data_IF_859092819474
#
_entry.id   IF_859092819474
#
_cell.length_a   1.000
_cell.length_b   1.000
_cell.length_c   1.000
_cell.angle_alpha   90.00
_cell.angle_beta   90.00
_cell.angle_gamma   90.00
#
_symmetry.space_group_name_H-M   'P 1'
#
loop_
_entity.id
_entity.type
_entity.pdbx_description
1 polymer ?
#
# COMPACT_ATOMS: atom_id res chain seq x y z
N UNK A 1 22.49 70.14 -48.28
CA UNK A 1 21.53 70.34 -49.36
C UNK A 1 20.32 69.77 -48.93
N UNK A 2 19.05 70.36 -48.81
CA UNK A 2 18.04 69.92 -49.51
C UNK A 2 17.59 68.22 -47.98
N UNK A 3 16.17 68.65 -47.38
CA UNK A 3 15.49 68.58 -47.20
C UNK A 3 14.45 67.36 -47.99
N UNK A 4 13.24 66.77 -47.81
CA UNK A 4 11.78 66.46 -48.17
C UNK A 4 11.92 64.84 -49.52
N UNK A 5 11.09 64.22 -49.41
CA UNK A 5 9.97 63.59 -48.30
C UNK A 5 9.13 62.13 -49.05
N UNK A 6 8.27 62.15 -48.84
CA UNK A 6 6.90 61.80 -49.01
C UNK A 6 6.64 60.04 -49.38
N UNK A 7 6.09 59.32 -48.31
CA UNK A 7 4.56 58.79 -48.72
C UNK A 7 4.72 57.13 -49.28
N UNK A 8 3.70 56.58 -48.99
CA UNK A 8 2.93 55.98 -48.62
C UNK A 8 2.39 54.14 -48.52
N UNK A 9 1.67 53.62 -48.04
CA UNK A 9 0.02 53.32 -47.66
C UNK A 9 -0.01 52.55 -46.97
N UNK A 10 -0.82 52.47 -46.02
CA UNK A 10 -1.55 51.60 -45.30
C UNK A 10 -1.97 50.15 -46.22
N UNK A 11 -2.36 49.23 -45.18
CA UNK A 11 -3.01 47.94 -45.22
C UNK A 11 -3.74 47.80 -43.18
N UNK A 12 -5.14 48.55 -43.07
CA UNK A 12 -5.53 48.30 -42.09
C UNK A 12 -6.50 46.57 -42.10
N UNK A 13 -6.05 45.28 -41.41
CA UNK A 13 -7.42 44.73 -41.20
C UNK A 13 -7.41 44.76 -39.38
N UNK A 14 -8.36 44.99 -38.90
CA UNK A 14 -9.14 44.80 -37.48
C UNK A 14 -10.03 43.53 -37.60
N UNK A 15 -9.21 42.44 -36.25
CA UNK A 15 -10.16 41.82 -35.65
C UNK A 15 -9.95 42.13 -34.18
N UNK A 16 -10.96 43.01 -34.07
CA UNK A 16 -11.39 43.05 -32.02
C UNK A 16 -12.22 42.32 -31.83
N UNK A 17 -12.27 42.25 -30.27
CA UNK A 17 -13.29 41.34 -29.58
C UNK A 17 -13.50 39.60 -29.94
N UNK A 18 -12.80 38.95 -28.86
CA UNK A 18 -12.68 39.47 -27.05
C UNK A 18 -12.04 38.61 -25.95
N UNK A 19 -11.71 38.99 -25.08
CA UNK A 19 -11.76 38.17 -24.16
C UNK A 19 -10.29 37.01 -23.79
N UNK A 20 -9.16 37.76 -22.66
CA UNK A 20 -9.01 37.34 -21.41
C UNK A 20 -9.88 36.29 -20.81
N UNK A 21 -9.67 35.23 -20.73
CA UNK A 21 -10.08 34.37 -19.46
C UNK A 21 -8.49 33.60 -19.27
N UNK A 22 -8.49 33.37 -18.09
CA UNK A 22 -7.07 33.49 -17.45
C UNK A 22 -7.74 31.46 -17.78
N UNK A 23 -6.56 30.41 -18.29
CA UNK A 23 -6.54 29.10 -18.43
C UNK A 23 -6.13 28.81 -17.10
N UNK A 24 -6.82 28.67 -15.61
CA UNK A 24 -6.66 28.31 -14.70
C UNK A 24 -6.31 26.48 -15.32
N UNK A 25 -4.95 26.02 -15.39
CA UNK A 25 -4.77 24.41 -15.56
C UNK A 25 -5.25 24.23 -14.07
N UNK A 26 -6.51 23.96 -13.98
CA UNK A 26 -6.92 22.74 -13.01
C UNK A 26 -6.53 21.43 -13.51
N UNK A 27 -4.96 21.52 -12.69
CA UNK A 27 -4.48 20.11 -13.07
C UNK A 27 -5.38 18.99 -12.04
N UNK A 28 -6.71 19.32 -12.59
CA UNK A 28 -8.12 18.10 -11.94
C UNK A 28 -6.56 16.38 -12.10
N UNK A 29 -5.61 16.39 -11.27
CA UNK A 29 -5.17 15.16 -11.21
C UNK A 29 -6.33 14.39 -10.20
N UNK A 30 -7.89 13.60 -11.51
CA UNK A 30 -8.70 12.89 -10.36
C UNK A 30 -7.65 11.74 -10.05
N UNK A 31 -8.19 11.73 -8.84
CA UNK A 31 -7.31 10.32 -7.70
C UNK A 31 -8.17 9.01 -8.10
N UNK A 32 -7.74 8.50 -8.94
CA UNK A 32 -7.95 7.06 -9.68
C UNK A 32 -7.95 6.36 -8.23
N UNK A 33 -9.90 6.42 -8.00
CA UNK A 33 -9.75 5.68 -6.74
C UNK A 33 -9.47 4.11 -6.82
N UNK A 34 -8.55 3.68 -6.41
CA UNK A 34 -7.87 2.26 -6.61
C UNK A 34 -8.90 1.44 -5.55
N UNK A 35 -9.43 0.41 -6.93
CA UNK A 35 -10.20 -0.40 -6.29
C UNK A 35 -9.56 -1.40 -5.45
N UNK A 36 -10.04 -1.61 -4.21
CA UNK A 36 -9.91 -2.52 -3.14
C UNK A 36 -9.83 -3.67 -3.49
N UNK A 37 -8.51 -5.03 -3.80
CA UNK A 37 -8.91 -6.05 -4.17
C UNK A 37 -9.61 -7.06 -3.30
N UNK A 38 -10.25 -7.62 -3.71
CA UNK A 38 -11.50 -9.18 -2.56
C UNK A 38 -10.96 -10.15 -2.92
N UNK A 39 -11.35 -11.06 -2.06
CA UNK A 39 -10.98 -12.31 -2.54
C UNK A 39 -12.51 -13.13 -2.93
N UNK A 40 -12.55 -13.40 -4.25
CA UNK A 40 -13.74 -14.74 -4.86
C UNK A 40 -14.27 -15.55 -3.33
N UNK A 41 -13.58 -15.75 -2.90
CA UNK A 41 -13.95 -16.67 -1.44
C UNK A 41 -13.41 -16.35 -0.56
N UNK A 42 -13.51 -17.10 0.85
CA UNK A 42 -12.35 -17.03 2.06
C UNK A 42 -11.82 -18.28 2.46
N UNK A 43 -12.31 -19.13 1.30
CA UNK A 43 -12.81 -20.84 1.55
C UNK A 43 -10.85 -21.24 1.35
N UNK A 44 -10.57 -21.80 2.10
CA UNK A 44 -9.11 -22.69 1.06
C UNK A 44 -9.54 -24.07 0.66
N UNK A 45 -8.92 -24.50 -0.53
CA UNK A 45 -7.63 -23.70 -0.86
C UNK A 45 -8.17 -22.68 -2.10
N UNK A 46 -9.29 -22.63 -2.48
CA UNK A 46 -9.61 -21.67 -3.70
C UNK A 46 -8.95 -20.10 -3.34
N UNK A 47 -9.26 -19.58 -1.69
CA UNK A 47 -8.49 -18.34 -2.02
C UNK A 47 -7.09 -18.20 -1.94
N UNK A 48 -6.30 -19.68 -2.01
CA UNK A 48 -4.56 -18.91 -1.83
C UNK A 48 -4.70 -19.23 -3.42
N UNK A 49 -5.30 -20.02 -4.33
CA UNK A 49 -5.14 -20.17 -5.68
C UNK A 49 -5.41 -18.87 -6.55
N UNK A 50 -6.38 -18.43 -6.24
CA UNK A 50 -6.66 -17.23 -6.76
C UNK A 50 -5.59 -15.77 -6.23
N UNK A 51 -5.18 -16.23 -4.29
CA UNK A 51 -4.30 -14.98 -4.20
C UNK A 51 -2.92 -15.24 -5.51
N UNK A 52 -2.70 -16.57 -5.54
CA UNK A 52 -1.22 -16.74 -6.23
C UNK A 52 -1.61 -16.59 -7.80
N UNK A 53 -2.52 -16.43 -8.37
CA UNK A 53 -2.76 -15.97 -9.85
C UNK A 53 -2.50 -14.55 -10.20
N UNK A 54 -2.57 -13.31 -8.62
CA UNK A 54 -2.41 -12.36 -8.71
C UNK A 54 -0.75 -11.83 -8.41
N UNK A 55 -0.55 -12.70 -7.48
CA UNK A 55 0.42 -11.80 -6.82
C UNK A 55 1.30 -13.54 -6.81
N UNK A 56 2.37 -13.52 -7.66
CA UNK A 56 3.05 -15.51 -7.86
C UNK A 56 3.98 -15.54 -7.20
N UNK A 57 4.60 -14.24 -6.94
CA UNK A 57 6.09 -13.83 -5.72
C UNK A 57 5.72 -13.04 -4.85
N UNK A 58 6.55 -13.17 -3.81
CA UNK A 58 6.85 -12.32 -2.64
C UNK A 58 7.55 -11.33 -2.99
N UNK A 59 7.67 -9.94 -2.53
CA UNK A 59 8.55 -9.49 -2.38
C UNK A 59 10.04 -9.15 -2.40
N UNK A 60 10.38 -10.19 -2.38
CA UNK A 60 11.80 -10.68 -2.90
C UNK A 60 11.68 -11.49 -3.47
N UNK A 61 10.86 -11.69 -4.58
CA UNK A 61 10.60 -12.78 -5.91
C UNK A 61 10.78 -14.21 -5.70
N UNK A 62 10.29 -14.31 -4.28
CA UNK A 62 10.46 -16.10 -4.17
C UNK A 62 9.14 -16.70 -4.61
N UNK A 63 8.94 -17.68 -4.85
CA UNK A 63 7.79 -18.27 -5.47
C UNK A 63 7.09 -19.05 -3.73
N UNK A 64 5.82 -18.88 -3.78
CA UNK A 64 5.29 -19.24 -2.45
C UNK A 64 4.90 -20.38 -2.64
N UNK A 65 5.33 -21.27 -1.41
CA UNK A 65 5.44 -22.78 -1.37
C UNK A 65 3.40 -22.97 -1.13
N UNK A 66 3.03 -24.37 -1.64
CA UNK A 66 2.05 -24.97 -1.21
C UNK A 66 0.96 -24.41 -0.21
N UNK A 67 1.54 -23.98 0.87
CA UNK A 67 1.03 -23.35 1.90
C UNK A 67 1.07 -21.64 1.72
N UNK A 68 1.32 -21.65 0.92
CA UNK A 68 0.82 -19.91 0.65
C UNK A 68 2.35 -19.20 1.09
N UNK A 69 3.58 -19.88 1.37
CA UNK A 69 4.72 -19.28 2.34
C UNK A 69 5.72 -19.24 1.14
N UNK A 70 6.72 -17.95 1.17
CA UNK A 70 7.78 -17.70 0.93
C UNK A 70 8.82 -18.38 1.46
N UNK A 71 8.85 -18.66 2.55
CA UNK A 71 9.06 -19.26 3.37
C UNK A 71 8.70 -20.75 3.97
N UNK A 72 9.56 -21.60 4.89
CA UNK A 72 9.68 -23.14 5.57
C UNK A 72 8.40 -22.20 6.53
N UNK A 73 7.30 -22.71 7.33
CA UNK A 73 6.49 -22.78 8.52
C UNK A 73 7.48 -22.25 9.82
N UNK A 74 8.42 -23.85 9.91
CA UNK A 74 9.51 -23.98 10.75
C UNK A 74 10.60 -21.98 10.80
N UNK A 75 10.69 -21.60 9.63
CA UNK A 75 11.57 -20.80 9.78
C UNK A 75 10.38 -19.46 10.07
N UNK A 76 9.16 -19.62 9.71
CA UNK A 76 8.20 -18.55 10.79
C UNK A 76 8.29 -18.39 11.94
N UNK A 77 7.97 -19.63 12.44
CA UNK A 77 8.20 -20.08 14.33
C UNK A 77 8.91 -19.57 14.87
N UNK A 78 9.97 -19.69 14.38
CA UNK A 78 11.43 -19.41 15.21
C UNK A 78 11.52 -17.78 14.91
N UNK A 79 10.75 -16.46 14.28
CA UNK A 79 10.98 -15.40 13.97
C UNK A 79 11.49 -14.60 15.09
N UNK A 80 12.52 -13.68 15.06
CA UNK A 80 12.44 -12.80 16.42
C UNK A 80 11.95 -11.88 16.45
N UNK A 81 10.38 -11.16 16.09
CA UNK A 81 9.58 -10.66 15.83
C UNK A 81 9.04 -9.48 16.90
N UNK A 82 10.03 -9.15 17.84
CA UNK A 82 10.17 -8.33 18.95
C UNK A 82 11.33 -7.46 18.29
N UNK A 83 12.46 -7.70 17.59
CA UNK A 83 13.24 -7.15 17.42
C UNK A 83 13.39 -6.90 16.11
N UNK A 84 12.94 -7.74 15.05
CA UNK A 84 13.07 -7.32 13.49
C UNK A 84 11.74 -6.33 13.27
N UNK A 85 12.48 -5.67 12.18
CA UNK A 85 11.85 -4.27 11.45
C UNK A 85 10.65 -5.18 10.97
N UNK A 86 9.71 -4.12 10.37
CA UNK A 86 8.07 -4.21 9.94
C UNK A 86 8.83 -4.61 8.76
N UNK A 87 9.57 -3.99 8.03
CA UNK A 87 10.40 -3.99 6.53
C UNK A 87 10.94 -5.44 5.89
N UNK A 88 11.61 -6.20 7.37
CA UNK A 88 11.65 -7.51 7.49
C UNK A 88 10.32 -8.66 7.99
N UNK A 89 9.51 -8.45 8.51
CA UNK A 89 8.50 -8.57 8.86
C UNK A 89 7.49 -9.44 7.83
N UNK A 90 7.20 -8.10 7.40
CA UNK A 90 6.66 -8.44 5.73
C UNK A 90 7.08 -9.35 4.88
N UNK A 91 8.04 -10.03 4.91
CA UNK A 91 8.41 -11.13 3.74
C UNK A 91 8.23 -12.17 4.09
N UNK A 92 7.61 -12.53 5.37
CA UNK A 92 7.20 -13.48 5.44
C UNK A 92 5.47 -13.73 5.56
N UNK A 93 5.17 -12.63 5.02
CA UNK A 93 3.73 -12.78 4.94
C UNK A 93 3.02 -13.74 3.99
N UNK A 94 1.96 -14.29 3.79
CA UNK A 94 1.71 -14.84 2.97
C UNK A 94 0.98 -14.62 1.76
N UNK A 95 1.27 -15.64 1.02
CA UNK A 95 0.41 -15.05 -0.31
C UNK A 95 -1.02 -14.25 -0.56
N UNK A 96 -1.84 -14.62 0.63
CA UNK A 96 -3.48 -14.11 0.74
C UNK A 96 -3.43 -12.86 1.29
N UNK A 97 -1.95 -12.07 2.17
CA UNK A 97 -2.12 -11.13 3.19
C UNK A 97 -1.36 -10.06 1.39
N UNK A 98 -0.28 -10.80 0.64
CA UNK A 98 0.48 -10.36 -0.49
C UNK A 98 -0.81 -9.93 -2.00
N UNK A 99 -1.80 -10.95 -1.84
CA UNK A 99 -2.75 -10.10 -2.60
C UNK A 99 -4.07 -9.37 -2.39
N UNK A 100 -4.48 -9.49 -0.89
CA UNK A 100 -5.46 -8.94 -0.32
C UNK A 100 -5.02 -8.03 0.82
N UNK A 101 -4.22 -7.04 0.80
CA UNK A 101 -3.67 -6.57 2.32
C UNK A 101 -5.12 -6.01 3.10
N UNK A 102 -5.67 -5.22 2.52
CA UNK A 102 -6.79 -4.13 2.83
C UNK A 102 -7.70 -4.98 3.17
N UNK A 103 -8.15 -6.37 2.75
CA UNK A 103 -9.55 -6.95 2.86
C UNK A 103 -9.05 -7.49 4.37
N UNK A 104 -7.49 -8.19 4.80
CA UNK A 104 -7.14 -8.80 6.04
C UNK A 104 -7.07 -7.43 7.16
N UNK A 105 -6.72 -6.31 6.76
CA UNK A 105 -6.20 -5.24 7.45
C UNK A 105 -7.67 -4.51 7.83
N UNK A 106 -8.68 -4.79 7.33
CA UNK A 106 -10.16 -4.66 8.01
C UNK A 106 -10.04 -5.30 9.51
N UNK A 107 -9.30 -6.13 9.27
CA UNK A 107 -9.69 -7.32 10.90
C UNK A 107 -8.57 -7.16 11.59
N UNK A 108 -7.25 -6.67 11.57
CA UNK A 108 -6.30 -6.44 11.87
C UNK A 108 -6.80 -5.28 13.32
N UNK A 109 -7.52 -4.34 13.49
CA UNK A 109 -8.12 -3.44 14.53
C UNK A 109 -8.70 -4.18 15.85
N UNK A 110 -9.71 -5.30 15.72
CA UNK A 110 -10.28 -6.38 16.16
C UNK A 110 -9.54 -7.02 16.88
N UNK A 111 -8.44 -7.62 16.10
CA UNK A 111 -7.61 -8.92 16.24
C UNK A 111 -6.57 -8.29 17.26
N UNK A 112 -5.89 -7.02 17.19
CA UNK A 112 -4.92 -6.52 18.19
C UNK A 112 -5.05 -6.08 19.00
N UNK A 113 -6.62 -5.55 19.62
CA UNK A 113 -7.36 -4.71 20.46
C UNK A 113 -7.91 -5.98 21.72
N UNK A 114 -7.99 -7.13 20.96
CA UNK A 114 -8.74 -7.72 21.95
C UNK A 114 -7.67 -9.46 22.09
N UNK A 115 -6.64 -9.53 21.62
CA UNK A 115 -5.62 -10.71 21.75
C UNK A 115 -4.24 -9.89 22.50
N UNK A 116 -3.91 -10.85 23.17
CA UNK A 116 -2.17 -10.45 24.09
C UNK A 116 -1.54 -10.95 22.83
N UNK A 117 -0.54 -9.93 23.71
CA UNK A 117 0.73 -9.97 21.94
C UNK A 117 1.83 -11.50 21.89
N UNK A 118 1.78 -12.06 22.96
CA UNK A 118 2.22 -13.38 22.98
C UNK A 118 1.03 -15.07 22.34
N UNK A 119 0.02 -14.07 22.68
CA UNK A 119 -0.77 -15.18 22.01
C UNK A 119 -0.46 -15.13 20.35
N UNK A 120 -0.66 -13.72 19.94
CA UNK A 120 -0.54 -13.86 18.47
C UNK A 120 0.52 -14.46 17.34
N UNK A 121 0.07 -15.31 16.44
CA UNK A 121 1.23 -15.77 15.98
C UNK A 121 2.12 -15.01 15.19
N UNK A 122 3.53 -15.75 14.77
CA UNK A 122 4.27 -15.03 14.10
C UNK A 122 3.80 -14.66 12.34
N UNK A 123 2.62 -16.06 12.40
CA UNK A 123 2.08 -15.53 10.65
C UNK A 123 1.48 -14.04 10.79
N UNK A 124 0.83 -13.92 11.61
CA UNK A 124 -0.77 -12.83 12.11
C UNK A 124 0.41 -11.58 12.28
N UNK A 125 1.39 -11.34 12.76
CA UNK A 125 2.28 -10.38 13.11
C UNK A 125 3.01 -10.13 12.09
N UNK A 126 3.85 -11.14 10.58
CA UNK A 126 4.05 -10.61 9.45
C UNK A 126 2.79 -9.95 8.93
N UNK A 127 1.59 -10.50 8.65
CA UNK A 127 0.64 -9.87 8.16
C UNK A 127 0.37 -8.66 8.44
N UNK A 128 0.78 -8.11 9.55
CA UNK A 128 0.08 -7.22 10.21
C UNK A 128 1.38 -5.73 9.47
N UNK A 129 2.53 -6.67 10.24
CA UNK A 129 3.77 -5.73 9.27
C UNK A 129 3.48 -5.37 7.80
N UNK A 130 3.32 -6.49 6.95
CA UNK A 130 2.91 -6.83 5.30
C UNK A 130 1.49 -5.40 4.86
N UNK A 131 0.52 -5.27 5.83
CA UNK A 131 -0.67 -4.65 5.62
C UNK A 131 -0.10 -3.27 6.05
N UNK A 132 0.23 -2.55 6.82
CA UNK A 132 1.39 -1.58 7.11
C UNK A 132 1.80 -0.79 6.12
N UNK A 133 2.85 -1.37 4.91
CA UNK A 133 3.26 -0.57 4.11
C UNK A 133 2.11 -0.67 2.88
N UNK A 134 1.36 -2.04 2.64
CA UNK A 134 0.83 -2.51 1.25
C UNK A 134 -0.69 -2.30 1.44
N UNK A 135 -1.27 -2.06 2.21
CA UNK A 135 -2.66 -1.77 2.29
C UNK A 135 -2.97 -0.77 1.12
N UNK A 136 -3.80 -0.53 0.41
CA UNK A 136 -4.32 0.96 -0.35
C UNK A 136 -4.78 1.81 0.60
N UNK A 137 -5.61 1.29 1.76
CA UNK A 137 -6.05 2.91 2.14
C UNK A 137 -5.14 2.72 3.47
N UNK A 138 -4.85 3.91 3.71
CA UNK A 138 -4.31 4.69 4.52
C UNK A 138 -4.74 4.82 6.12
N UNK A 139 -5.85 4.41 5.85
CA UNK A 139 -6.35 4.21 7.83
C UNK A 139 -6.09 3.20 7.75
N UNK A 140 -6.46 1.71 7.33
CA UNK A 140 -5.66 0.40 7.28
C UNK A 140 -4.57 0.37 7.59
N UNK A 141 -3.21 0.98 6.72
CA UNK A 141 -1.81 1.21 6.96
C UNK A 141 -1.11 1.70 8.59
N UNK A 142 -2.12 2.98 8.71
CA UNK A 142 -1.82 3.64 9.67
C UNK A 142 -1.93 2.50 11.44
N UNK A 143 -3.08 2.12 11.03
CA UNK A 143 -4.11 1.18 12.06
C UNK A 143 -2.82 -0.66 12.32
N UNK A 144 -2.62 -0.67 11.33
CA UNK A 144 -1.70 -2.07 11.08
C UNK A 144 -0.17 -1.60 12.04
N UNK A 145 0.15 -0.09 11.20
CA UNK A 145 1.87 -0.07 12.05
C UNK A 145 1.30 0.24 13.40
N UNK A 146 0.30 1.09 13.92
CA UNK A 146 0.20 1.05 15.48
C UNK A 146 -0.57 -0.12 16.01
N UNK A 147 -0.52 -1.66 15.48
CA UNK A 147 -0.71 -2.78 16.18
C UNK A 147 0.60 -3.44 16.18
N UNK A 148 1.29 -3.48 14.74
CA UNK A 148 2.45 -3.61 15.02
C UNK A 148 3.93 -3.53 16.25
N UNK A 149 3.99 -1.69 16.19
CA UNK A 149 4.53 -0.86 17.26
C UNK A 149 4.17 -1.60 18.93
N UNK A 150 2.25 -1.70 19.25
CA UNK A 150 2.01 -2.18 20.16
C UNK A 150 2.39 -3.69 20.70
N UNK A 151 2.59 -4.53 19.64
CA UNK A 151 2.80 -6.16 19.72
C UNK A 151 4.01 -6.36 20.41
N UNK A 152 4.93 -5.59 19.32
CA UNK A 152 6.49 -5.95 19.68
C UNK A 152 7.25 -5.10 20.76
N UNK A 153 6.32 -3.87 21.19
CA UNK A 153 6.90 -3.30 22.74
C UNK A 153 5.66 -3.89 24.05
N UNK A 154 5.26 -4.60 24.05
CA UNK A 154 4.87 -5.86 25.05
C UNK A 154 5.75 -6.87 24.88
N UNK A 155 5.78 -7.22 23.60
CA UNK A 155 6.48 -8.60 23.69
C UNK A 155 7.96 -8.27 24.56
N UNK A 156 8.48 -7.55 24.21
CA UNK A 156 9.77 -6.92 24.88
C UNK A 156 9.74 -6.60 26.38
N UNK A 157 8.20 -5.79 26.87
CA UNK A 157 8.69 -5.90 27.94
C UNK A 157 8.37 -7.16 28.90
N UNK A 158 7.29 -7.79 28.32
CA UNK A 158 7.41 -9.44 29.26
C UNK A 158 8.78 -10.21 29.38
N UNK A 159 9.86 -10.45 28.63
CA UNK A 159 10.58 -10.68 28.99
C UNK A 159 11.56 -9.98 29.74
N UNK A 160 11.55 -8.74 29.86
CA UNK A 160 12.24 -7.79 31.16
C UNK A 160 11.66 -8.46 32.80
N UNK A 161 10.97 -9.38 32.52
CA UNK A 161 10.35 -9.55 34.06
C UNK A 161 10.62 -11.25 34.49
#
# INVERSE_FOLDING_TARGET
MTRLLILATSVLLLSACSQIETQTADTEAAAQVQSIPEPPTWRFPDIMEAARELVPLSIEGKPFNRHGFAYPIEELKQLDVKNMSAAELQNYADVTTHAYPDALGRQIADECDSTEADELSNRAIATVAYVSFNAIDAGIRSEAAACLARVQADLQRQESH
#
